data_IF_790357927541
#
_entry.id   IF_790357927541
#
_cell.length_a   1.000
_cell.length_b   1.000
_cell.length_c   1.000
_cell.angle_alpha   90.00
_cell.angle_beta   90.00
_cell.angle_gamma   90.00
#
_symmetry.space_group_name_H-M   'P 1'
#
loop_
_entity.id
_entity.type
_entity.pdbx_description
1 polymer ?
#
# COMPACT_ATOMS: atom_id res chain seq x y z
N UNK A 1 -17.80 -6.66 3.42
CA UNK A 1 -16.38 -6.19 4.74
C UNK A 1 -17.22 -4.82 5.12
N UNK A 2 -17.93 -5.08 6.49
CA UNK A 2 -18.08 -3.49 7.30
C UNK A 2 -17.31 -2.63 7.74
N UNK A 3 -16.16 -3.15 7.72
CA UNK A 3 -15.07 -2.30 8.42
C UNK A 3 -14.70 -1.36 7.02
N UNK A 4 -14.77 -1.70 5.90
CA UNK A 4 -14.31 -0.88 4.77
C UNK A 4 -15.51 -0.39 4.36
N UNK A 5 -16.53 -0.48 4.73
CA UNK A 5 -17.26 0.50 4.63
C UNK A 5 -18.03 1.38 5.40
N UNK A 6 -17.51 1.23 6.17
CA UNK A 6 -17.28 2.37 8.00
C UNK A 6 -16.55 2.95 7.52
N UNK A 7 -15.24 3.18 6.55
CA UNK A 7 -14.42 3.78 6.39
C UNK A 7 -14.08 4.95 5.01
N UNK A 8 -15.27 4.24 4.24
CA UNK A 8 -14.83 4.68 2.82
C UNK A 8 -16.13 5.90 2.36
N UNK A 9 -14.93 6.51 1.77
CA UNK A 9 -15.03 7.97 1.65
C UNK A 9 -15.07 9.09 2.53
N UNK A 10 -14.17 8.54 4.10
CA UNK A 10 -13.88 9.40 4.95
C UNK A 10 -12.19 9.85 5.17
N UNK A 11 -11.87 10.43 5.55
CA UNK A 11 -10.28 11.02 6.61
C UNK A 11 -10.42 10.41 7.48
N UNK A 12 -9.12 9.75 7.86
CA UNK A 12 -8.90 9.45 9.44
C UNK A 12 -9.62 9.66 10.51
N UNK A 13 -9.34 11.33 10.51
CA UNK A 13 -10.14 11.84 11.57
C UNK A 13 -11.76 11.65 11.60
N UNK A 14 -12.49 12.10 10.06
CA UNK A 14 -13.84 11.55 10.20
C UNK A 14 -14.52 9.95 10.35
N UNK A 15 -13.13 9.23 9.86
CA UNK A 15 -13.25 7.75 10.59
C UNK A 15 -13.01 7.67 12.18
N UNK A 16 -12.34 8.48 12.59
CA UNK A 16 -11.71 8.45 14.05
C UNK A 16 -10.48 7.05 14.19
N UNK A 17 -9.96 7.37 13.34
CA UNK A 17 -9.34 6.02 13.02
C UNK A 17 -7.88 6.78 13.06
N UNK A 18 -7.05 6.94 14.25
CA UNK A 18 -5.80 7.65 13.96
C UNK A 18 -4.73 6.47 13.17
N UNK A 19 -3.50 6.98 12.00
CA UNK A 19 -2.52 6.00 11.69
C UNK A 19 -1.55 5.79 12.67
N UNK A 20 -1.45 4.66 13.40
CA UNK A 20 -0.53 4.20 13.91
C UNK A 20 1.10 5.22 14.31
N UNK A 21 1.24 5.21 12.95
CA UNK A 21 3.10 6.06 12.79
C UNK A 21 2.25 6.87 11.89
N UNK A 22 2.41 8.42 11.79
CA UNK A 22 2.52 9.31 11.14
C UNK A 22 2.64 9.46 9.27
N UNK A 23 1.99 9.44 8.32
CA UNK A 23 2.62 9.63 7.26
C UNK A 23 3.81 10.37 7.04
N UNK A 24 5.04 9.93 6.14
CA UNK A 24 5.92 10.49 6.04
C UNK A 24 6.38 10.53 5.13
N UNK A 25 7.26 11.53 4.27
CA UNK A 25 8.37 11.15 3.34
C UNK A 25 9.21 10.41 3.31
N UNK A 26 9.39 8.84 3.03
CA UNK A 26 10.54 7.87 3.70
C UNK A 26 12.37 9.08 2.61
N UNK A 27 13.03 8.58 3.56
CA UNK A 27 14.51 8.70 2.79
C UNK A 27 14.63 7.28 2.37
N UNK A 28 16.22 7.75 1.18
CA UNK A 28 16.17 6.59 0.42
C UNK A 28 17.00 5.56 1.41
N UNK A 29 17.20 5.83 2.30
CA UNK A 29 18.14 4.74 3.42
C UNK A 29 16.70 3.91 3.70
N UNK A 30 15.62 4.59 4.58
CA UNK A 30 14.62 3.63 4.60
C UNK A 30 14.03 3.08 3.64
N UNK A 31 14.01 3.44 2.63
CA UNK A 31 14.05 2.47 1.15
C UNK A 31 14.33 1.41 1.23
N UNK A 32 15.70 1.28 1.29
CA UNK A 32 16.59 0.44 0.69
C UNK A 32 16.52 -0.62 2.15
N UNK A 33 16.12 -0.15 3.84
CA UNK A 33 16.45 -1.13 4.61
C UNK A 33 14.61 -2.10 4.84
N UNK A 34 13.71 -1.29 3.77
CA UNK A 34 12.62 -2.28 3.35
C UNK A 34 12.69 -3.31 2.29
N UNK A 35 13.15 -1.95 1.64
CA UNK A 35 13.46 -3.31 0.26
C UNK A 35 14.02 -5.03 0.63
N UNK A 36 15.03 -4.84 1.71
CA UNK A 36 15.78 -5.90 1.73
C UNK A 36 14.87 -7.16 2.49
N UNK A 37 14.08 -6.79 2.72
CA UNK A 37 12.96 -7.69 3.49
C UNK A 37 12.45 -8.51 1.76
N UNK A 38 12.59 -8.18 0.59
CA UNK A 38 12.32 -8.55 -0.30
C UNK A 38 13.03 -9.43 -0.94
N UNK A 39 12.56 -10.61 -1.99
CA UNK A 39 13.46 -11.16 -2.55
C UNK A 39 13.97 -9.90 -4.03
N UNK A 40 15.38 -9.85 -4.43
CA UNK A 40 15.77 -9.36 -5.54
C UNK A 40 14.39 -9.39 -6.61
N UNK A 41 14.43 -8.05 -7.45
CA UNK A 41 13.25 -8.27 -8.37
C UNK A 41 11.78 -8.56 -8.16
N UNK A 42 11.99 -8.56 -6.54
CA UNK A 42 10.11 -8.85 -6.29
C UNK A 42 9.01 -7.71 -6.48
N UNK A 43 9.70 -6.44 -7.13
CA UNK A 43 8.88 -5.20 -7.58
C UNK A 43 8.28 -6.09 -9.17
N UNK A 44 7.01 -5.64 -9.25
CA UNK A 44 6.33 -5.40 -9.98
C UNK A 44 6.91 -4.76 -11.19
N UNK A 45 7.37 -5.38 -12.69
CA UNK A 45 8.34 -4.94 -13.65
C UNK A 45 7.46 -3.30 -14.50
N UNK A 46 6.61 -3.37 -14.37
CA UNK A 46 5.45 -2.40 -14.86
C UNK A 46 4.84 -1.58 -13.53
N UNK A 47 4.04 -0.32 -13.95
CA UNK A 47 3.13 0.34 -13.08
C UNK A 47 1.99 -0.25 -13.42
N UNK A 48 1.97 -1.05 -14.57
CA UNK A 48 0.71 -1.59 -15.17
C UNK A 48 0.14 -2.93 -14.24
N UNK A 49 1.86 -3.94 -13.84
CA UNK A 49 1.22 -5.23 -13.44
C UNK A 49 1.00 -4.69 -11.72
N UNK A 50 1.19 -3.84 -10.90
CA UNK A 50 0.93 -3.27 -9.68
C UNK A 50 -0.56 -2.47 -10.11
N UNK A 51 -1.32 -2.23 -10.90
CA UNK A 51 -2.66 -1.45 -10.91
C UNK A 51 -3.50 -2.90 -11.16
N UNK A 52 -3.51 -3.78 -11.95
CA UNK A 52 -3.82 -4.95 -12.52
C UNK A 52 -3.32 -6.05 -10.98
N UNK A 53 -2.93 -5.52 -10.03
CA UNK A 53 -2.11 -7.87 -9.39
C UNK A 53 -3.16 -8.11 -8.65
N UNK A 54 -4.65 -7.72 -8.53
CA UNK A 54 -5.95 -8.31 -7.98
C UNK A 54 -7.09 -8.77 -9.74
N UNK A 55 -6.34 -8.59 -10.57
CA UNK A 55 -7.23 -8.59 -11.16
C UNK A 55 -7.00 -10.50 -12.59
N UNK A 56 -8.20 -11.34 -12.47
CA UNK A 56 -7.98 -12.34 -12.84
C UNK A 56 -7.35 -12.54 -14.21
N UNK A 57 -6.68 -12.87 -15.15
CA UNK A 57 -6.30 -12.98 -16.18
C UNK A 57 -7.40 -13.91 -16.99
N UNK A 58 -8.40 -13.27 -17.05
CA UNK A 58 -9.06 -14.48 -17.80
C UNK A 58 -7.64 -15.01 -18.95
N UNK A 59 -8.58 -16.36 -19.26
CA UNK A 59 -7.26 -16.86 -20.26
C UNK A 59 -8.31 -17.18 -21.41
#
# INVERSE_FOLDING_TARGET
>A
APCNMKKGGRTPEQARMAPIVKPIRPTNWQLQERGRAFPPNYLHETWRDWLYWDVELEA
#
